data_IF_782482264857
#
_entry.id   IF_782482264857
#
_cell.length_a   1.000
_cell.length_b   1.000
_cell.length_c   1.000
_cell.angle_alpha   90.00
_cell.angle_beta   90.00
_cell.angle_gamma   90.00
#
_symmetry.space_group_name_H-M   'P 1'
#
loop_
_entity.id
_entity.type
_entity.pdbx_description
1 polymer ?
#
# COMPACT_ATOMS: atom_id res chain seq x y z
N UNK A 1 15.37 10.51 -16.00
CA UNK A 1 15.14 9.21 -14.85
C UNK A 1 13.72 8.70 -14.68
N UNK A 2 13.41 7.68 -15.27
CA UNK A 2 11.84 7.18 -15.39
C UNK A 2 11.55 6.79 -13.97
N UNK A 3 10.17 7.28 -13.96
CA UNK A 3 9.35 7.54 -12.42
C UNK A 3 8.23 6.58 -12.65
N UNK A 4 8.02 5.63 -11.79
CA UNK A 4 6.86 5.09 -11.58
C UNK A 4 5.62 5.47 -11.70
N UNK A 5 5.36 6.64 -11.69
CA UNK A 5 3.99 7.69 -11.73
C UNK A 5 3.95 7.93 -13.71
N UNK A 6 5.04 7.73 -14.46
CA UNK A 6 4.75 7.67 -15.65
C UNK A 6 3.81 6.27 -15.80
N UNK A 7 4.08 5.09 -15.28
CA UNK A 7 3.20 4.15 -16.14
C UNK A 7 2.90 3.41 -14.75
N UNK A 8 2.05 4.17 -13.91
CA UNK A 8 0.99 3.70 -12.60
C UNK A 8 0.53 4.71 -11.76
N UNK A 9 -0.21 5.04 -11.38
CA UNK A 9 -1.17 6.12 -10.44
C UNK A 9 -1.90 5.63 -9.70
N UNK A 10 -1.95 5.68 -8.22
CA UNK A 10 -2.83 5.08 -7.12
C UNK A 10 -4.32 5.63 -7.47
N UNK A 11 -5.06 5.17 -7.65
CA UNK A 11 -7.00 5.63 -7.77
C UNK A 11 -7.58 5.47 -6.83
N UNK A 12 -7.37 4.38 -5.60
CA UNK A 12 -8.31 3.72 -4.42
C UNK A 12 -7.90 3.12 -3.65
N UNK A 13 -8.17 3.54 -2.16
CA UNK A 13 -8.05 3.02 -1.37
C UNK A 13 -9.06 2.30 -0.30
N UNK A 14 -9.22 1.14 0.50
CA UNK A 14 -10.19 0.29 1.12
C UNK A 14 -10.24 0.34 2.27
N UNK A 15 -9.89 0.23 3.68
CA UNK A 15 -9.74 -0.17 4.69
C UNK A 15 -10.83 -0.60 5.30
N UNK A 16 -10.93 -1.86 5.67
CA UNK A 16 -11.91 -2.43 6.45
C UNK A 16 -12.39 -2.32 7.56
N UNK A 17 -13.41 -2.66 8.47
CA UNK A 17 -13.56 -2.30 9.87
C UNK A 17 -13.00 -3.17 10.55
N UNK A 18 -12.70 -3.24 11.65
CA UNK A 18 -11.99 -4.09 13.14
C UNK A 18 -12.45 -5.65 12.97
N UNK A 19 -11.72 -6.44 12.97
CA UNK A 19 -12.25 -7.95 13.01
C UNK A 19 -10.99 -8.88 13.99
N UNK A 20 -11.96 -9.94 14.79
CA UNK A 20 -10.62 -10.49 15.63
C UNK A 20 -9.79 -11.57 15.09
N UNK A 21 -8.90 -11.50 15.58
CA UNK A 21 -7.94 -12.64 15.48
C UNK A 21 -7.26 -13.43 16.54
N UNK A 22 -7.00 -14.84 17.06
CA UNK A 22 -6.64 -14.98 17.69
C UNK A 22 -5.26 -16.25 16.94
N UNK A 23 -4.19 -15.30 17.78
CA UNK A 23 -2.93 -16.51 17.59
C UNK A 23 -2.80 -17.91 17.89
N UNK A 24 -1.41 -18.44 17.86
CA UNK A 24 -1.26 -19.92 18.22
C UNK A 24 -1.41 -20.13 19.73
N UNK A 25 -1.14 -18.50 20.82
CA UNK A 25 -0.70 -18.20 21.83
C UNK A 25 -2.33 -18.53 22.55
N UNK A 26 -3.39 -18.06 22.09
CA UNK A 26 -4.48 -17.97 22.65
C UNK A 26 -5.31 -16.17 22.75
N UNK A 27 -3.89 -15.98 22.65
CA UNK A 27 -3.89 -14.06 22.29
C UNK A 27 -5.06 -13.91 21.56
N UNK A 28 -5.75 -12.87 21.92
CA UNK A 28 -6.89 -12.17 20.56
C UNK A 28 -6.20 -10.74 20.33
N UNK A 29 -6.67 -10.56 19.10
CA UNK A 29 -5.83 -9.22 18.96
C UNK A 29 -6.75 -8.46 17.65
N UNK A 30 -7.26 -7.01 17.55
CA UNK A 30 -8.08 -6.62 16.41
C UNK A 30 -7.16 -6.52 15.12
N UNK A 31 -7.30 -6.87 13.94
CA UNK A 31 -6.84 -6.25 12.67
C UNK A 31 -7.69 -5.97 11.79
N UNK A 32 -7.16 -5.45 10.89
CA UNK A 32 -8.19 -4.25 9.37
C UNK A 32 -7.27 -5.16 8.19
N UNK A 33 -8.06 -5.43 7.59
CA UNK A 33 -7.00 -5.43 6.05
C UNK A 33 -7.88 -4.03 4.97
N UNK A 34 -6.54 -3.98 4.35
CA UNK A 34 -6.45 -3.16 3.04
C UNK A 34 -6.24 -3.33 1.87
N UNK A 35 -6.36 -2.46 1.49
CA UNK A 35 -6.86 -2.61 0.13
C UNK A 35 -6.51 -1.30 -1.13
N UNK A 36 -5.06 -1.40 -2.49
CA UNK A 36 -5.30 0.01 -2.90
C UNK A 36 -4.97 -0.83 -4.47
N UNK A 37 -5.95 0.31 -5.23
CA UNK A 37 -6.28 0.01 -6.72
C UNK A 37 -5.53 1.07 -7.75
N UNK A 38 -4.21 0.72 -8.75
CA UNK A 38 -3.83 1.15 -9.69
C UNK A 38 -4.44 1.59 -10.62
N UNK A 39 -4.34 2.83 -11.41
CA UNK A 39 -4.32 2.58 -13.06
C UNK A 39 -3.30 2.10 -13.35
N UNK A 40 -3.02 1.56 -14.39
CA UNK A 40 -1.43 1.20 -15.12
C UNK A 40 -1.85 1.83 -16.89
N UNK A 41 -0.53 2.90 -16.83
CA UNK A 41 -0.61 3.57 -18.12
C UNK A 41 0.61 2.58 -19.07
N UNK A 42 0.51 1.35 -18.98
CA UNK A 42 1.54 0.01 -19.85
C UNK A 42 0.35 -1.02 -20.09
N UNK A 43 0.72 -1.44 -21.43
CA UNK A 43 0.26 -2.85 -21.14
C UNK A 43 0.98 -4.03 -20.20
N UNK A 44 0.16 -5.37 -20.49
CA UNK A 44 0.48 -6.13 -19.06
C UNK A 44 1.89 -6.65 -18.77
N UNK A 45 2.90 -6.40 -19.64
CA UNK A 45 4.21 -6.63 -19.51
C UNK A 45 4.98 -5.86 -18.18
N UNK A 46 3.87 -4.53 -17.60
CA UNK A 46 4.32 -4.23 -16.81
C UNK A 46 3.39 -4.38 -15.39
N UNK A 47 4.82 -5.11 -14.66
CA UNK A 47 4.11 -5.62 -12.64
C UNK A 47 4.53 -4.21 -11.89
N UNK A 48 3.60 -4.16 -11.09
CA UNK A 48 3.68 -3.59 -9.70
C UNK A 48 3.88 -4.26 -8.42
N UNK A 49 4.80 -3.79 -7.41
CA UNK A 49 4.52 -4.24 -6.54
C UNK A 49 4.39 -2.98 -5.50
N UNK A 50 3.78 -3.05 -4.17
CA UNK A 50 3.76 -1.79 -3.13
C UNK A 50 4.25 -2.06 -1.90
N UNK A 51 5.08 -1.26 -1.73
CA UNK A 51 5.47 -0.90 -0.44
C UNK A 51 4.54 -0.37 0.90
N UNK A 52 4.13 -1.11 1.61
CA UNK A 52 3.25 -0.77 2.70
C UNK A 52 4.14 -0.56 3.50
N UNK A 53 4.39 1.44 4.66
CA UNK A 53 5.03 1.59 5.70
C UNK A 53 3.51 1.92 6.81
N UNK A 54 3.92 1.28 7.67
CA UNK A 54 3.17 1.35 8.70
C UNK A 54 3.85 1.88 10.15
N UNK A 55 3.55 3.28 10.67
CA UNK A 55 4.40 4.50 11.13
C UNK A 55 3.49 3.90 12.90
N UNK A 56 3.91 3.55 13.57
CA UNK A 56 3.83 3.50 15.20
C UNK A 56 4.70 4.77 16.04
N UNK A 57 4.80 4.73 17.61
CA UNK A 57 5.43 5.80 18.01
C UNK A 57 6.75 5.14 18.06
N UNK A 58 7.12 4.73 17.93
CA UNK A 58 8.59 3.81 17.99
C UNK A 58 9.42 3.02 17.22
N UNK A 59 8.32 2.54 16.12
CA UNK A 59 8.66 1.62 15.13
C UNK A 59 8.39 1.68 13.78
N UNK A 60 8.69 1.70 12.56
CA UNK A 60 7.82 1.77 11.16
C UNK A 60 8.23 0.31 10.68
N UNK A 61 7.21 -0.51 10.62
CA UNK A 61 6.94 -1.55 9.80
C UNK A 61 6.71 -1.60 8.13
N UNK A 62 7.48 -2.54 7.70
CA UNK A 62 7.69 -2.31 6.08
C UNK A 62 7.40 -3.53 5.21
N UNK A 63 6.21 -3.74 4.94
CA UNK A 63 5.81 -5.02 3.52
C UNK A 63 5.48 -4.40 2.68
N UNK A 64 5.84 -5.97 1.73
CA UNK A 64 6.02 -5.75 0.60
C UNK A 64 4.86 -6.49 -0.04
N UNK A 65 3.57 -5.89 -0.43
CA UNK A 65 2.15 -6.48 -1.51
C UNK A 65 2.51 -6.36 -2.35
N UNK A 66 2.10 -7.56 -2.87
CA UNK A 66 1.78 -8.08 -4.70
C UNK A 66 0.69 -7.53 -4.73
N UNK A 67 0.47 -7.49 -6.12
CA UNK A 67 -0.63 -7.05 -7.18
C UNK A 67 -1.41 -8.13 -8.02
N UNK A 68 -2.67 -8.02 -8.63
CA UNK A 68 -3.53 -8.97 -9.52
C UNK A 68 -3.82 -7.69 -10.60
N UNK A 69 -3.52 -8.26 -11.61
CA UNK A 69 -4.15 -7.24 -13.08
C UNK A 69 -5.69 -7.52 -13.13
N UNK A 70 -6.42 -6.42 -13.14
CA UNK A 70 -7.78 -6.64 -14.08
C UNK A 70 -8.23 -6.09 -15.13
N UNK A 71 -9.35 -5.44 -15.80
CA UNK A 71 -9.98 -4.46 -16.61
C UNK A 71 -8.37 -4.04 -17.66
N UNK A 72 -8.26 -5.18 -18.62
CA UNK A 72 -7.02 -5.50 -19.07
C UNK A 72 -7.22 -5.48 -20.68
N UNK A 73 -6.75 -4.41 -20.72
CA UNK A 73 -5.92 -3.88 -22.45
C UNK A 73 -5.49 -3.96 -23.28
N UNK A 74 -4.69 -3.46 -24.32
CA UNK A 74 -3.47 -3.99 -24.88
C UNK A 74 -2.42 -3.06 -24.11
N UNK A 75 -2.91 -1.65 -24.29
CA UNK A 75 -1.52 -0.68 -24.06
C UNK A 75 -1.88 -0.14 -22.03
N UNK A 76 -3.05 -0.54 -21.72
CA UNK A 76 -3.76 -0.20 -20.56
C UNK A 76 -4.12 -1.54 -19.71
N UNK A 77 -3.98 -1.79 -18.17
CA UNK A 77 -4.68 -1.91 -17.52
C UNK A 77 -4.83 -1.87 -16.04
N UNK A 78 -5.55 -2.36 -14.91
CA UNK A 78 -5.62 -2.17 -13.45
C UNK A 78 -4.81 -2.94 -12.68
N UNK A 79 -4.26 -2.64 -11.32
CA UNK A 79 -3.49 -3.35 -10.46
C UNK A 79 -4.30 -3.25 -9.02
N UNK A 80 -4.90 -4.53 -8.69
CA UNK A 80 -5.36 -4.03 -7.27
C UNK A 80 -4.13 -5.16 -6.14
N UNK A 81 -3.66 -4.21 -5.09
CA UNK A 81 -3.00 -5.37 -4.04
C UNK A 81 -3.81 -6.39 -3.90
N UNK A 82 -3.29 -7.26 -3.23
CA UNK A 82 -3.52 -8.37 -2.42
C UNK A 82 -4.36 -7.68 -0.89
N UNK A 83 -5.27 -8.48 -0.47
CA UNK A 83 -5.38 -7.80 1.23
C UNK A 83 -4.37 -7.57 1.66
N UNK A 84 -3.61 -6.77 2.42
CA UNK A 84 -2.92 -6.82 3.71
C UNK A 84 -3.71 -6.67 4.54
N UNK A 85 -3.28 -6.88 6.13
CA UNK A 85 -3.61 -6.77 7.19
C UNK A 85 -2.84 -5.74 8.28
N UNK A 86 -3.33 -4.93 9.03
CA UNK A 86 -2.41 -3.95 9.90
C UNK A 86 -2.98 -4.70 11.14
N UNK A 87 -2.66 -4.69 11.88
CA UNK A 87 -2.92 -4.69 13.55
C UNK A 87 -2.88 -3.20 14.09
N UNK A 88 -4.16 -2.37 14.32
CA UNK A 88 -3.94 -1.29 14.36
C UNK A 88 -3.28 -0.86 16.18
N UNK A 89 -3.40 -1.98 16.74
CA UNK A 89 -3.07 -2.10 18.37
C UNK A 89 -1.93 -3.01 18.49
N UNK A 90 -0.52 -2.71 18.94
CA UNK A 90 -0.17 -3.69 19.14
C UNK A 90 0.58 -3.42 20.70
N UNK A 91 0.50 -4.59 21.54
CA UNK A 91 0.69 -4.75 23.10
C UNK A 91 1.85 -4.13 23.19
N UNK A 92 3.09 -4.28 22.19
CA UNK A 92 4.49 -4.28 22.58
C UNK A 92 4.81 -2.52 21.61
N UNK A 93 4.22 -2.06 20.64
CA UNK A 93 4.70 -1.71 19.91
C UNK A 93 3.44 -0.34 19.95
N UNK A 94 2.40 -0.51 20.64
CA UNK A 94 1.62 0.57 20.45
C UNK A 94 0.35 1.04 19.31
N UNK A 95 -0.21 2.19 19.33
CA UNK A 95 -1.12 2.08 17.92
C UNK A 95 -0.37 2.52 16.69
N UNK A 96 -1.02 2.02 15.65
CA UNK A 96 -0.66 2.99 14.37
C UNK A 96 -1.07 4.52 14.79
N UNK A 97 -0.17 5.15 13.52
CA UNK A 97 -0.21 6.92 13.94
C UNK A 97 -0.43 7.06 12.32
N UNK A 98 -0.17 6.17 11.49
CA UNK A 98 -0.34 6.70 9.90
C UNK A 98 0.47 5.52 9.05
N UNK A 99 -0.76 4.88 8.01
CA UNK A 99 -0.20 4.01 7.16
C UNK A 99 0.28 4.68 5.50
N UNK A 100 1.27 4.52 5.10
CA UNK A 100 1.87 5.49 3.72
C UNK A 100 2.26 3.99 3.27
N UNK A 101 2.11 4.37 1.80
CA UNK A 101 2.71 3.43 1.05
C UNK A 101 3.68 4.01 -0.35
N UNK A 102 4.31 3.51 -0.68
CA UNK A 102 4.88 3.71 -2.12
C UNK A 102 4.93 2.17 -3.03
N UNK A 103 5.33 2.32 -4.40
CA UNK A 103 5.50 1.48 -5.31
C UNK A 103 6.55 1.63 -6.24
N UNK A 104 6.51 0.45 -6.80
CA UNK A 104 7.53 -0.18 -7.58
C UNK A 104 7.00 -0.87 -8.82
N UNK A 105 7.28 0.08 -9.95
CA UNK A 105 7.27 -1.24 -11.06
C UNK A 105 8.60 -1.57 -12.13
N UNK A 106 7.88 -2.62 -12.42
CA UNK A 106 8.56 -3.60 -12.60
C UNK A 106 8.80 -3.58 -14.19
N UNK A 107 9.05 -3.20 -15.49
CA UNK A 107 9.09 -3.26 -16.89
C UNK A 107 10.46 -3.77 -17.31
N UNK A 108 10.55 -4.75 -18.46
CA UNK A 108 11.53 -4.89 -19.14
C UNK A 108 13.09 -5.02 -18.52
N UNK A 109 12.75 -5.96 -17.21
CA UNK A 109 14.08 -6.65 -15.92
C UNK A 109 14.26 -4.80 -15.44
N UNK A 110 13.66 -3.62 -15.73
CA UNK A 110 13.91 -2.57 -14.89
C UNK A 110 13.02 -2.65 -13.19
N UNK A 111 13.44 -2.06 -12.32
CA UNK A 111 12.74 -1.80 -11.13
C UNK A 111 12.52 -0.68 -11.05
N UNK A 112 11.15 0.57 -11.58
CA UNK A 112 11.32 1.56 -11.38
C UNK A 112 10.58 2.46 -9.86
N UNK A 113 11.02 2.80 -8.92
CA UNK A 113 10.40 3.08 -7.86
C UNK A 113 9.52 4.09 -8.12
N UNK A 114 8.46 4.55 -6.82
CA UNK A 114 7.54 5.37 -6.82
C UNK A 114 8.59 7.10 -6.37
N UNK A 115 8.29 7.90 -6.85
CA UNK A 115 9.10 9.42 -6.72
C UNK A 115 8.29 9.73 -5.15
N UNK A 116 6.99 9.19 -5.05
CA UNK A 116 6.08 9.62 -3.30
C UNK A 116 6.11 8.45 -2.83
N UNK A 117 5.99 8.93 -1.65
CA UNK A 117 5.33 7.96 -0.69
C UNK A 117 3.95 8.49 -0.48
N UNK A 118 2.66 7.85 -0.42
CA UNK A 118 1.47 8.36 -0.47
C UNK A 118 0.89 7.69 1.05
N UNK A 119 -0.22 8.98 1.59
CA UNK A 119 -1.06 8.50 2.68
C UNK A 119 -1.99 7.38 1.96
N UNK A 120 -1.58 6.18 2.70
CA UNK A 120 -3.02 5.07 2.77
C UNK A 120 -4.12 5.62 3.65
N UNK A 121 -3.55 5.81 4.81
CA UNK A 121 -4.61 6.20 5.97
C UNK A 121 -3.99 6.99 7.00
N UNK A 122 -4.78 8.55 7.30
CA UNK A 122 -4.08 9.01 8.69
C UNK A 122 -4.23 8.54 10.16
N UNK A 123 -4.16 8.89 11.32
CA UNK A 123 -4.23 8.54 12.66
C UNK A 123 -5.93 8.56 12.78
N UNK A 124 -6.44 9.76 12.31
CA UNK A 124 -8.36 9.82 12.72
C UNK A 124 -9.29 8.80 12.10
N UNK A 125 -8.67 8.04 10.87
CA UNK A 125 -9.33 7.12 9.80
C UNK A 125 -9.04 5.67 10.57
N UNK A 126 -7.39 5.95 11.26
CA UNK A 126 -7.54 4.32 11.66
C UNK A 126 -7.79 3.95 13.09
N UNK A 127 -8.35 4.93 13.60
CA UNK A 127 -9.40 4.75 15.08
C UNK A 127 -10.59 4.23 14.65
N UNK A 128 -11.29 5.13 13.38
CA UNK A 128 -12.62 4.97 12.86
C UNK A 128 -12.55 3.41 12.36
N UNK A 129 -13.88 2.66 13.05
CA UNK A 129 -13.84 1.62 13.04
C UNK A 129 -14.87 0.66 12.19
N UNK A 130 -15.18 2.13 11.05
CA UNK A 130 -16.37 1.48 9.83
C UNK A 130 -15.29 1.48 8.60
N UNK A 131 -15.97 0.84 8.17
CA UNK A 131 -15.53 0.82 6.37
C UNK A 131 -14.69 2.31 5.52
N UNK A 132 -14.27 2.17 5.14
CA UNK A 132 -13.35 3.24 4.69
C UNK A 132 -13.25 2.91 3.34
N UNK A 133 -13.84 4.04 2.64
CA UNK A 133 -13.09 4.47 1.24
C UNK A 133 -12.69 5.69 0.59
N UNK A 134 -11.30 6.21 -0.01
CA UNK A 134 -11.01 7.17 -0.58
C UNK A 134 -10.37 7.04 -1.99
N UNK A 135 -10.41 8.59 -2.56
CA UNK A 135 -9.78 8.66 -3.68
C UNK A 135 -8.18 8.72 -3.25
N UNK A 136 -7.48 8.06 -4.09
CA UNK A 136 -5.51 8.15 -3.66
C UNK A 136 -5.55 9.76 -4.71
N UNK A 137 -4.68 10.80 -4.25
CA UNK A 137 -4.48 11.39 -4.22
C UNK A 137 -2.64 11.97 -4.03
N UNK A 138 -2.24 13.14 -5.05
CA UNK A 138 -0.75 13.12 -4.66
C UNK A 138 -1.06 14.48 -2.98
N UNK A 139 -2.44 14.50 -3.07
CA UNK A 139 -2.31 15.71 -1.47
C UNK A 139 -1.54 15.06 -0.57
N UNK A 140 -0.80 15.70 0.24
CA UNK A 140 0.31 15.37 1.39
C UNK A 140 1.59 13.98 0.96
N UNK A 141 1.43 13.75 0.11
CA UNK A 141 2.66 13.12 -0.77
C UNK A 141 4.08 13.01 -0.37
N UNK A 142 4.71 12.35 0.20
CA UNK A 142 5.97 12.83 0.58
C UNK A 142 7.12 12.38 -0.46
N UNK A 143 8.38 13.04 -0.49
CA UNK A 143 9.31 12.37 -1.17
C UNK A 143 9.80 11.14 -0.63
N UNK A 144 9.44 9.42 -1.70
CA UNK A 144 10.16 8.24 -1.53
C UNK A 144 11.72 8.36 -1.22
N UNK A 145 12.33 8.18 -0.03
CA UNK A 145 13.51 7.55 -0.17
C UNK A 145 13.92 6.35 -0.35
N UNK A 146 13.77 5.63 -1.27
CA UNK A 146 13.40 3.99 -1.71
C UNK A 146 14.23 4.18 -2.91
N UNK A 147 15.55 3.66 -3.26
CA UNK A 147 16.25 3.50 -4.23
C UNK A 147 16.12 2.05 -4.61
N UNK A 148 16.29 1.51 -5.41
CA UNK A 148 16.87 0.39 -6.81
C UNK A 148 18.14 0.96 -6.90
N UNK A 149 18.60 -0.44 -6.76
CA UNK A 149 19.98 -0.57 -7.74
C UNK A 149 20.33 -1.88 -8.07
N UNK A 150 19.92 -1.62 -9.25
CA UNK A 150 20.40 -2.68 -10.65
C UNK A 150 22.04 -3.08 -11.09
N UNK A 151 22.24 -4.08 -11.10
CA UNK A 151 23.87 -4.43 -10.79
C UNK A 151 23.99 -5.12 -12.07
#
# INVERSE_FOLDING_TARGET
MQLAEHYARPVFGKLGGFFQRVNDFKDTFNIRWGRIEFDMFHGLSANLKVVIKVYRDAVCETYIVDTDPYDIEWDRHKRATRDFYIQPFSTHFGRINCVKFSFIVHLGEHAIPSRNEYIFMDWHQLQDGQHQHHSMTDEHATPNRHRTHEI
#
